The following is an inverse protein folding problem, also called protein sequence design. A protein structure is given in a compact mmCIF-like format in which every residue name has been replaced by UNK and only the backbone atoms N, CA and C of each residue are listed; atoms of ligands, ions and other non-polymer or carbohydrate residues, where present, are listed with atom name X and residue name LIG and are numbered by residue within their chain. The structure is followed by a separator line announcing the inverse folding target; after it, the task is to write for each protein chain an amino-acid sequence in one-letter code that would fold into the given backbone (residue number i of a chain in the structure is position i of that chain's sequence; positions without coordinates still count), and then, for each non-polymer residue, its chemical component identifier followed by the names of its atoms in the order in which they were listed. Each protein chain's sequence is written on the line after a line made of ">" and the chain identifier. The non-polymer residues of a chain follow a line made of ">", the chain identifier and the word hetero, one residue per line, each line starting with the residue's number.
data_IF_859871670552
#
_entry.id   IF_859871670552
#
_cell.length_a   1.000
_cell.length_b   1.000
_cell.length_c   1.000
_cell.angle_alpha   90.00
_cell.angle_beta   90.00
_cell.angle_gamma   90.00
#
_symmetry.space_group_name_H-M   'P 1'
#
loop_
_entity.id
_entity.type
_entity.pdbx_description
1 polymer ?
#
# COMPACT_ATOMS: atom_id res chain seq x y z
N UNK A 1 -0.15 22.99 17.94
CA UNK A 1 0.21 21.92 17.60
C UNK A 1 0.26 21.25 15.99
N UNK A 2 1.26 21.32 15.19
CA UNK A 2 1.74 20.95 13.79
C UNK A 2 1.15 19.74 13.71
N UNK A 3 -0.24 19.21 13.09
CA UNK A 3 -0.36 18.17 12.68
C UNK A 3 0.36 17.79 11.48
N UNK A 4 1.21 17.20 11.54
CA UNK A 4 1.78 16.75 10.04
C UNK A 4 1.12 15.56 9.53
N UNK A 5 0.95 15.81 7.79
CA UNK A 5 -0.05 14.60 7.65
C UNK A 5 0.69 13.56 6.78
N UNK A 6 0.83 12.64 7.35
CA UNK A 6 1.58 11.05 6.99
C UNK A 6 1.42 11.25 4.83
N UNK A 7 2.62 11.60 4.67
CA UNK A 7 2.72 11.24 3.26
C UNK A 7 2.52 9.82 2.31
N UNK A 8 1.46 9.90 1.44
CA UNK A 8 1.16 9.08 0.64
C UNK A 8 1.69 9.63 -0.51
N UNK A 9 2.43 9.21 -1.93
CA UNK A 9 2.27 9.58 -3.32
C UNK A 9 1.11 9.58 -3.79
N UNK A 10 0.65 10.63 -4.03
CA UNK A 10 -0.67 10.61 -5.23
C UNK A 10 0.19 10.19 -6.79
N UNK A 11 -1.04 9.30 -6.82
CA UNK A 11 -0.53 8.51 -8.72
C UNK A 11 -1.56 9.64 -9.64
N UNK A 12 -1.01 10.77 -10.13
CA UNK A 12 -1.81 12.44 -10.48
C UNK A 12 -2.54 11.93 -11.98
N UNK A 13 -3.79 12.73 -11.66
CA UNK A 13 -5.34 12.86 -12.50
C UNK A 13 -4.96 14.15 -13.55
N UNK A 14 -5.91 13.67 -14.49
CA UNK A 14 -6.14 14.75 -15.57
C UNK A 14 -7.83 15.00 -15.52
N UNK A 15 -8.03 16.25 -14.97
CA UNK A 15 -9.20 16.62 -14.99
C UNK A 15 -10.37 16.66 -16.57
N UNK A 16 -11.76 16.61 -16.30
CA UNK A 16 -12.66 17.12 -17.38
C UNK A 16 -13.99 17.48 -16.74
N UNK A 17 -14.45 18.35 -17.69
CA UNK A 17 -15.98 18.91 -17.19
C UNK A 17 -17.09 18.16 -16.98
N UNK A 18 -18.17 18.70 -15.98
CA UNK A 18 -18.86 18.27 -15.27
C UNK A 18 -20.30 18.51 -16.11
N UNK A 19 -21.08 17.65 -15.64
CA UNK A 19 -22.52 18.39 -16.31
C UNK A 19 -23.43 17.82 -15.16
N UNK A 20 -24.24 19.05 -15.23
CA UNK A 20 -25.85 18.86 -14.08
C UNK A 20 -26.50 17.75 -14.32
N UNK A 21 -27.03 16.95 -13.63
CA UNK A 21 -28.22 16.70 -13.21
C UNK A 21 -29.12 16.40 -12.25
N UNK A 22 -29.63 16.52 -11.30
CA UNK A 22 -30.42 16.76 -9.66
C UNK A 22 -31.38 16.42 -9.80
N UNK A 23 -30.68 15.09 -9.29
CA UNK A 23 -32.24 14.28 -8.21
C UNK A 23 -32.00 14.50 -6.51
N UNK A 24 -32.73 14.73 -5.90
CA UNK A 24 -32.26 14.87 -4.51
C UNK A 24 -31.83 13.68 -3.52
N UNK A 25 -30.41 13.55 -3.81
CA UNK A 25 -29.64 12.54 -3.44
C UNK A 25 -29.51 12.59 -1.96
N UNK A 26 -29.37 12.21 -1.11
CA UNK A 26 -28.58 12.06 0.13
C UNK A 26 -27.55 12.77 -0.10
N UNK A 27 -26.88 13.54 1.16
CA UNK A 27 -25.81 14.74 0.59
C UNK A 27 -24.83 13.60 1.45
N UNK A 28 -23.99 13.65 0.07
CA UNK A 28 -22.78 12.99 -0.13
C UNK A 28 -22.25 13.02 1.08
N UNK A 29 -21.45 12.39 1.88
CA UNK A 29 -20.42 11.93 2.75
C UNK A 29 -19.33 12.92 2.67
N UNK A 30 -19.27 13.73 3.39
CA UNK A 30 -17.89 14.85 3.47
C UNK A 30 -16.71 14.19 4.18
N UNK A 31 -16.10 13.45 3.41
CA UNK A 31 -14.96 13.12 3.76
C UNK A 31 -13.71 13.68 4.27
N UNK A 32 -14.12 15.07 3.88
CA UNK A 32 -12.90 16.03 4.01
C UNK A 32 -12.75 16.17 5.84
N UNK A 33 -13.72 15.23 6.55
CA UNK A 33 -13.82 15.56 8.14
C UNK A 33 -13.77 14.44 8.78
N UNK A 34 -13.71 14.13 9.98
CA UNK A 34 -13.21 12.21 10.29
C UNK A 34 -14.87 12.28 10.71
N UNK A 35 -15.94 12.78 10.70
CA UNK A 35 -17.24 12.88 11.35
C UNK A 35 -17.96 12.60 9.52
N UNK A 36 -17.57 12.76 8.45
CA UNK A 36 -17.81 12.77 7.20
C UNK A 36 -17.42 11.17 6.89
N UNK A 37 -16.15 10.70 7.43
CA UNK A 37 -15.36 9.40 7.13
C UNK A 37 -16.54 9.16 7.58
N UNK A 38 -16.73 9.04 9.12
CA UNK A 38 -18.35 8.07 9.28
C UNK A 38 -19.33 7.41 9.24
N UNK A 39 -20.33 8.81 8.67
CA UNK A 39 -20.94 8.74 7.72
C UNK A 39 -20.73 7.72 6.17
N UNK A 40 -19.50 8.37 5.91
CA UNK A 40 -19.52 7.37 4.57
C UNK A 40 -18.68 5.79 4.97
N UNK A 41 -18.56 5.24 6.05
CA UNK A 41 -18.61 3.90 6.31
C UNK A 41 -20.04 3.10 6.49
N UNK A 42 -21.05 4.39 6.55
CA UNK A 42 -22.19 3.36 7.08
C UNK A 42 -23.20 3.68 5.58
N UNK A 43 -22.72 4.90 4.61
CA UNK A 43 -23.25 4.93 3.29
C UNK A 43 -22.63 3.35 2.20
N UNK A 44 -21.42 3.28 2.78
CA UNK A 44 -21.17 2.62 1.30
C UNK A 44 -20.44 1.16 1.93
N UNK A 45 -21.27 0.34 2.50
CA UNK A 45 -20.99 -0.77 3.51
C UNK A 45 -20.91 -1.75 2.69
N UNK A 46 -20.48 -1.93 1.14
CA UNK A 46 -20.63 -3.29 0.69
C UNK A 46 -19.40 -2.72 -0.31
N UNK A 47 -18.59 -1.21 -0.03
CA UNK A 47 -17.31 -1.12 -0.68
C UNK A 47 -16.13 -1.17 0.11
N UNK A 48 -16.51 -1.13 1.76
CA UNK A 48 -15.67 -0.70 2.70
C UNK A 48 -15.81 -1.96 3.60
N UNK A 49 -14.22 -2.72 3.53
CA UNK A 49 -13.47 -2.78 4.87
C UNK A 49 -12.58 -2.39 5.94
N UNK A 50 -12.86 -3.05 7.08
CA UNK A 50 -11.95 -2.58 8.33
C UNK A 50 -12.03 -3.36 8.73
N UNK A 51 -10.57 -3.28 9.47
CA UNK A 51 -10.43 -4.11 11.41
C UNK A 51 -9.23 -3.03 11.91
N UNK A 52 -10.17 -2.75 13.12
CA UNK A 52 -9.31 -1.69 14.17
C UNK A 52 -9.49 -2.74 15.59
N UNK A 53 -7.79 -2.46 15.67
CA UNK A 53 -8.20 -3.29 17.07
C UNK A 53 -7.00 -2.44 18.01
N UNK A 54 -7.52 -1.92 19.10
CA UNK A 54 -6.75 -0.81 19.72
C UNK A 54 -5.47 -1.43 20.77
N UNK A 55 -5.61 -2.77 20.78
CA UNK A 55 -4.24 -3.43 21.73
C UNK A 55 -4.47 -3.72 23.18
N UNK A 56 -5.92 -3.60 23.50
CA UNK A 56 -6.63 -3.16 25.24
C UNK A 56 -7.67 -3.90 25.18
N UNK A 57 -8.19 -4.87 24.04
CA UNK A 57 -9.23 -5.45 24.28
C UNK A 57 -10.51 -5.20 23.30
N UNK A 58 -10.09 -3.88 22.72
CA UNK A 58 -11.77 -3.85 22.36
C UNK A 58 -11.39 -3.99 20.28
N UNK A 59 -12.05 -4.22 20.06
CA UNK A 59 -12.19 -4.08 18.06
C UNK A 59 -13.28 -3.88 17.87
N UNK A 60 -13.60 -3.34 16.47
CA UNK A 60 -14.36 -3.17 15.59
C UNK A 60 -13.58 -3.48 13.80
N UNK A 61 -14.41 -4.53 13.71
CA UNK A 61 -14.54 -4.77 12.16
C UNK A 61 -15.78 -5.12 11.31
N UNK A 62 -15.37 -4.70 9.86
CA UNK A 62 -15.73 -4.96 8.99
C UNK A 62 -15.70 -6.02 7.89
N UNK A 63 -16.42 -6.76 7.36
CA UNK A 63 -16.13 -7.81 6.39
C UNK A 63 -14.60 -7.50 6.15
N UNK A 64 -13.98 -8.53 7.36
CA UNK A 64 -12.79 -8.68 7.80
C UNK A 64 -11.64 -9.13 6.87
N UNK A 65 -12.94 -10.22 6.08
CA UNK A 65 -12.04 -11.67 5.75
C UNK A 65 -12.46 -11.30 4.01
N UNK A 66 -12.60 -10.27 3.71
CA UNK A 66 -13.64 -10.00 1.98
C UNK A 66 -11.57 -9.77 1.51
N UNK A 67 -11.89 -9.85 0.33
CA UNK A 67 -10.63 -10.10 -0.77
C UNK A 67 -11.04 -8.54 -1.60
N UNK A 68 -10.16 -7.77 -1.11
CA UNK A 68 -10.31 -6.58 -1.95
C UNK A 68 -9.01 -6.14 -2.69
N UNK A 69 -8.89 -5.15 -3.61
CA UNK A 69 -7.47 -4.59 -3.85
C UNK A 69 -6.87 -3.67 -2.83
N UNK A 70 -5.76 -3.93 -3.07
CA UNK A 70 -4.96 -3.52 -1.75
C UNK A 70 -3.95 -2.45 -2.07
N UNK A 71 -3.71 -1.93 -3.31
CA UNK A 71 -2.88 -1.20 -4.07
C UNK A 71 -1.84 -1.31 -3.30
N UNK A 72 -0.74 -0.14 -3.46
CA UNK A 72 0.88 -0.50 -2.61
C UNK A 72 0.64 -0.99 -1.29
N UNK A 73 -0.29 -1.26 -0.59
CA UNK A 73 -0.64 -1.91 0.66
C UNK A 73 0.39 -3.25 0.88
N UNK A 74 0.13 -3.84 -0.41
CA UNK A 74 0.31 -5.33 -0.50
C UNK A 74 2.12 -5.40 -0.04
N UNK A 75 3.15 -4.56 -1.17
CA UNK A 75 4.14 -4.23 -0.68
C UNK A 75 5.07 -4.60 0.41
N UNK A 76 4.31 -4.51 1.60
CA UNK A 76 4.38 -5.44 3.13
C UNK A 76 4.80 -6.50 3.01
N UNK A 77 4.60 -7.52 2.01
CA UNK A 77 4.48 -8.73 1.36
C UNK A 77 6.02 -8.95 0.89
N UNK A 78 6.64 -8.08 -0.13
CA UNK A 78 8.17 -7.91 -0.84
C UNK A 78 9.13 -7.54 0.83
N UNK A 79 8.89 -7.03 1.40
CA UNK A 79 9.41 -6.47 2.58
C UNK A 79 9.41 -7.88 3.70
N UNK A 80 8.36 -8.41 3.78
CA UNK A 80 8.30 -9.72 4.82
C UNK A 80 9.11 -10.24 4.57
N UNK A 81 9.56 -10.63 2.91
CA UNK A 81 10.38 -11.56 2.51
C UNK A 81 11.78 -11.33 2.62
N UNK A 82 12.31 -10.12 2.04
CA UNK A 82 13.52 -9.59 2.41
C UNK A 82 13.89 -9.44 4.21
N UNK A 83 12.93 -9.12 4.80
CA UNK A 83 13.62 -9.10 6.22
C UNK A 83 13.85 -10.41 6.86
N UNK A 84 13.00 -11.72 6.37
CA UNK A 84 13.28 -12.63 6.74
C UNK A 84 14.89 -13.27 6.09
N UNK A 85 14.67 -12.87 4.75
CA UNK A 85 16.19 -13.20 3.76
C UNK A 85 16.98 -12.60 4.70
N UNK A 86 17.26 -11.35 5.22
CA UNK A 86 18.27 -10.54 5.45
C UNK A 86 18.86 -11.60 7.30
N UNK A 87 17.78 -11.90 8.09
CA UNK A 87 17.51 -12.36 9.41
C UNK A 87 18.66 -13.58 8.69
N UNK A 88 18.23 -14.49 8.24
CA UNK A 88 18.93 -15.97 7.52
C UNK A 88 20.45 -15.77 6.57
N UNK A 89 20.50 -14.76 6.61
CA UNK A 89 22.20 -13.80 5.80
C UNK A 89 21.94 -14.67 4.70
N UNK A 90 20.71 -14.95 4.01
CA UNK A 90 20.81 -15.09 2.51
C UNK A 90 20.62 -14.28 1.46
N UNK A 91 20.67 -12.58 2.09
CA UNK A 91 20.88 -11.44 1.32
C UNK A 91 21.64 -10.85 2.45
N UNK A 92 22.32 -9.86 1.91
CA UNK A 92 22.83 -8.77 2.29
C UNK A 92 22.08 -7.40 2.56
N UNK A 93 22.22 -6.78 3.08
CA UNK A 93 21.27 -5.23 3.48
C UNK A 93 22.39 -4.19 3.06
N UNK A 94 23.59 -4.04 2.97
CA UNK A 94 24.76 -3.37 1.97
C UNK A 94 24.93 -3.91 1.23
N UNK A 95 24.27 -4.72 0.30
CA UNK A 95 24.62 -5.40 -1.32
C UNK A 95 24.75 -4.18 -2.06
N UNK A 96 25.57 -3.96 -2.84
CA UNK A 96 25.28 -2.68 -3.98
C UNK A 96 24.75 -2.94 -5.13
N UNK A 97 23.53 -2.28 -5.48
CA UNK A 97 22.71 -2.46 -6.30
C UNK A 97 23.22 -1.62 -7.37
N UNK A 98 23.36 -1.80 -8.92
CA UNK A 98 23.37 -1.14 -9.54
C UNK A 98 22.07 -0.17 -10.10
N UNK A 99 21.64 1.20 -10.04
CA UNK A 99 20.75 1.61 -10.59
C UNK A 99 19.90 0.99 -11.48
N UNK A 100 20.82 0.83 -12.76
CA UNK A 100 20.05 0.12 -13.76
C UNK A 100 19.21 -0.93 -13.56
N UNK A 101 19.73 -1.87 -12.77
CA UNK A 101 19.16 -3.20 -12.23
C UNK A 101 18.03 -3.20 -11.86
N UNK A 102 17.68 -1.72 -10.73
CA UNK A 102 16.48 -1.54 -10.29
C UNK A 102 15.51 -0.79 -11.50
N UNK A 103 16.10 0.36 -12.03
CA UNK A 103 15.39 1.00 -13.47
C UNK A 103 14.80 -0.10 -14.47
N UNK A 104 15.24 -0.92 -14.36
CA UNK A 104 14.87 -2.10 -15.85
C UNK A 104 13.73 -2.11 -15.41
N UNK A 105 13.09 -2.53 -13.99
CA UNK A 105 11.58 -2.80 -13.65
C UNK A 105 10.78 -1.49 -13.50
N UNK A 106 11.07 -0.32 -13.70
CA UNK A 106 10.66 1.19 -13.78
C UNK A 106 9.92 1.29 -15.04
N UNK A 107 8.68 1.27 -15.09
CA UNK A 107 8.00 2.20 -16.38
C UNK A 107 7.73 3.15 -15.65
N UNK A 108 8.03 4.66 -16.31
CA UNK A 108 7.85 5.80 -16.48
C UNK A 108 6.55 6.05 -15.86
N UNK A 109 6.10 7.17 -15.15
CA UNK A 109 5.08 7.93 -14.94
C UNK A 109 3.95 6.64 -14.24
N UNK A 110 4.26 5.08 -14.02
CA UNK A 110 2.63 4.44 -13.26
C UNK A 110 3.04 4.04 -12.05
N UNK A 111 3.72 5.66 -11.12
CA UNK A 111 3.59 4.84 -9.70
C UNK A 111 3.55 6.25 -9.30
N UNK A 112 2.92 7.46 -9.83
CA UNK A 112 2.96 8.96 -9.16
C UNK A 112 3.78 9.50 -8.70
N UNK A 113 5.16 8.96 -9.82
CA UNK A 113 6.53 9.88 -9.09
C UNK A 113 7.44 9.40 -8.13
N UNK A 114 6.78 8.17 -7.40
CA UNK A 114 7.28 7.32 -6.90
C UNK A 114 8.19 7.51 -6.54
N UNK A 115 9.17 6.50 -7.89
CA UNK A 115 10.45 6.14 -8.12
C UNK A 115 11.32 7.55 -8.14
N UNK A 116 11.10 8.31 -8.85
CA UNK A 116 11.69 9.92 -9.02
C UNK A 116 11.68 10.42 -7.81
N UNK A 117 11.14 10.08 -6.96
CA UNK A 117 11.19 10.94 -5.85
C UNK A 117 12.19 9.86 -4.65
N UNK A 118 12.13 9.19 -4.67
CA UNK A 118 12.79 7.84 -4.22
C UNK A 118 13.99 8.56 -4.86
N UNK A 119 14.79 8.62 -5.96
CA UNK A 119 15.98 8.92 -6.86
C UNK A 119 16.88 10.14 -6.26
N UNK A 120 15.79 11.15 -5.73
CA UNK A 120 15.89 12.23 -5.07
C UNK A 120 16.94 12.26 -3.99
N UNK A 121 15.80 11.19 -3.59
CA UNK A 121 16.73 10.91 -1.91
C UNK A 121 17.90 10.39 -1.66
N UNK A 122 17.89 9.50 -3.09
CA UNK A 122 19.00 8.63 -3.22
C UNK A 122 19.87 8.45 -3.94
N UNK A 123 20.05 9.36 -4.37
CA UNK A 123 21.18 10.09 -5.87
C UNK A 123 22.52 9.17 -6.08
N UNK A 124 23.09 9.13 -6.86
CA UNK A 124 23.83 8.29 -7.79
C UNK A 124 23.68 6.81 -8.42
N UNK A 125 24.73 6.10 -8.44
CA UNK A 125 24.34 5.23 -9.62
C UNK A 125 24.69 3.75 -8.60
N UNK A 126 24.91 3.73 -7.53
CA UNK A 126 24.36 2.57 -6.71
C UNK A 126 23.58 2.86 -5.91
N UNK A 127 22.91 2.10 -5.22
CA UNK A 127 22.12 2.26 -3.76
C UNK A 127 22.39 0.88 -3.18
N UNK A 128 22.70 0.83 -1.79
CA UNK A 128 22.02 -0.55 -1.26
C UNK A 128 20.72 -0.98 -1.43
N UNK A 129 20.39 -2.58 -0.82
CA UNK A 129 19.92 -3.15 -1.11
C UNK A 129 18.45 -2.56 -0.14
N UNK A 130 18.77 -2.28 0.87
CA UNK A 130 18.24 -1.59 2.24
C UNK A 130 17.40 -0.39 1.52
N UNK A 131 18.20 0.52 0.97
CA UNK A 131 18.10 1.66 0.27
C UNK A 131 16.91 1.40 -0.40
N UNK A 132 17.06 0.29 -1.50
CA UNK A 132 16.30 0.08 -2.25
C UNK A 132 14.54 -0.43 -1.56
N UNK A 133 14.83 -0.97 -0.61
CA UNK A 133 13.82 -1.35 0.04
C UNK A 133 12.89 -0.26 0.71
N UNK A 134 13.71 0.82 1.43
CA UNK A 134 13.47 2.11 2.10
C UNK A 134 12.23 2.28 1.03
N UNK A 135 12.92 2.79 -0.13
CA UNK A 135 12.10 3.22 -1.51
C UNK A 135 10.51 2.74 -2.29
N UNK A 136 10.90 1.26 -1.60
CA UNK A 136 9.48 0.67 -1.81
C UNK A 136 8.57 0.99 -0.34
N UNK A 137 9.01 1.42 0.86
CA UNK A 137 8.23 1.88 1.66
C UNK A 137 7.98 3.39 1.78
N UNK A 138 9.02 4.20 1.63
CA UNK A 138 8.89 5.77 2.04
C UNK A 138 7.67 6.24 1.39
N UNK A 139 8.77 5.81 -0.36
CA UNK A 139 8.13 6.60 -1.28
C UNK A 139 6.67 5.63 -2.33
N UNK A 140 6.65 4.68 -1.75
CA UNK A 140 5.98 3.85 -2.82
C UNK A 140 6.24 3.52 -4.18
N UNK A 141 7.89 3.03 -4.29
CA UNK A 141 8.57 3.06 -5.59
C UNK A 141 7.78 1.97 -6.38
N UNK A 142 7.32 1.60 -7.50
CA UNK A 142 6.70 0.26 -8.15
C UNK A 142 7.62 -0.68 -8.74
N UNK A 143 9.52 -0.46 -8.55
CA UNK A 143 9.87 -0.98 -9.28
C UNK A 143 10.76 -1.95 -8.77
N UNK A 144 11.04 -1.20 -7.54
CA UNK A 144 11.42 -2.35 -6.11
C UNK A 144 10.66 -3.69 -5.57
N UNK A 145 9.18 -4.09 -5.44
CA UNK A 145 8.82 -5.37 -5.48
C UNK A 145 8.85 -6.33 -6.78
N UNK A 146 9.12 -5.92 -7.66
CA UNK A 146 9.08 -6.64 -8.83
C UNK A 146 10.86 -6.72 -8.85
N UNK A 147 11.84 -6.15 -8.55
CA UNK A 147 13.95 -6.67 -8.18
C UNK A 147 13.53 -7.75 -7.15
N UNK A 148 13.01 -7.53 -6.03
CA UNK A 148 12.56 -8.60 -4.57
C UNK A 148 12.28 -9.49 -5.39
N UNK A 149 11.11 -9.59 -6.02
CA UNK A 149 10.44 -11.11 -6.52
C UNK A 149 11.18 -11.80 -7.64
N UNK A 150 11.89 -11.16 -8.56
CA UNK A 150 12.68 -11.93 -9.04
C UNK A 150 14.33 -11.89 -8.18
N UNK A 151 15.01 -11.43 -7.38
CA UNK A 151 15.98 -11.99 -6.79
C UNK A 151 15.17 -12.80 -5.01
N UNK A 152 14.29 -12.86 -4.58
CA UNK A 152 14.33 -13.95 -3.35
C UNK A 152 13.02 -15.04 -4.15
N UNK A 153 12.49 -15.53 -5.36
CA UNK A 153 11.33 -15.85 -5.94
C UNK A 153 9.91 -16.01 -5.34
N UNK A 154 9.08 -16.63 -5.93
CA UNK A 154 7.97 -16.83 -5.59
C UNK A 154 7.99 -17.82 -3.88
N UNK A 155 8.59 -18.43 -3.91
CA UNK A 155 8.50 -19.43 -2.76
C UNK A 155 8.82 -18.17 -1.22
N UNK A 156 9.44 -17.50 -1.77
CA UNK A 156 10.00 -16.74 -0.34
C UNK A 156 9.13 -15.93 -0.10
N UNK A 157 8.34 -14.95 -1.30
CA UNK A 157 7.18 -14.26 -0.85
C UNK A 157 5.86 -14.76 -0.05
N UNK A 158 5.40 -16.01 -0.62
CA UNK A 158 4.51 -16.84 -0.16
C UNK A 158 4.89 -17.34 1.22
N UNK A 159 5.98 -17.18 1.25
CA UNK A 159 6.30 -18.29 3.13
C UNK A 159 6.43 -16.94 3.93
N UNK A 160 6.83 -15.62 3.53
CA UNK A 160 6.96 -14.81 3.99
C UNK A 160 5.34 -14.21 4.64
N UNK A 161 4.55 -14.30 3.45
CA UNK A 161 2.94 -14.00 4.06
C UNK A 161 2.72 -14.56 4.99
N UNK A 162 2.62 -16.35 4.96
CA UNK A 162 2.34 -16.81 5.79
C UNK A 162 2.77 -16.62 7.05
N UNK A 163 3.96 -16.95 7.50
CA UNK A 163 4.44 -16.31 8.64
C UNK A 163 4.02 -15.13 9.38
N UNK A 164 3.24 -14.04 8.75
CA UNK A 164 2.65 -13.49 9.03
C UNK A 164 0.93 -13.26 9.22
N UNK A 165 0.96 -15.15 9.16
CA UNK A 165 -0.96 -15.58 9.03
C UNK A 165 -1.69 -14.59 7.76
N UNK A 166 -0.83 -14.45 7.16
CA UNK A 166 -1.17 -14.23 5.37
C UNK A 166 -1.23 -15.70 5.05
N UNK A 167 -2.12 -16.17 4.70
CA UNK A 167 -2.50 -17.60 3.98
C UNK A 167 -3.13 -17.69 2.41
N UNK A 168 -2.93 -17.85 1.53
CA UNK A 168 -3.10 -17.89 0.16
C UNK A 168 -2.92 -16.55 -0.70
N UNK A 169 -2.24 -16.00 -0.32
CA UNK A 169 -1.09 -14.46 -0.85
C UNK A 169 -1.06 -14.94 -2.50
N UNK A 170 -1.89 -13.71 -3.17
CA UNK A 170 -1.49 -13.61 -4.27
C UNK A 170 -0.74 -12.88 -5.10
N UNK A 171 0.70 -13.79 -5.74
CA UNK A 171 1.96 -12.92 -6.20
C UNK A 171 0.95 -12.01 -7.17
N UNK A 172 2.26 -10.86 -6.74
CA UNK A 172 1.44 -9.79 -7.54
C UNK A 172 2.97 -8.81 -8.85
N UNK A 173 3.10 -8.11 -9.67
CA UNK A 173 3.72 -7.76 -10.24
C UNK A 173 2.97 -6.22 -10.31
N UNK A 174 3.68 -5.05 -9.55
CA UNK A 174 2.98 -3.82 -10.50
C UNK A 174 3.34 -3.45 -11.92
N UNK A 175 4.84 -3.94 -12.52
CA UNK A 175 4.95 -3.44 -13.66
C UNK A 175 4.16 -4.44 -13.91
N UNK A 176 3.96 -5.72 -14.05
CA UNK A 176 3.36 -6.97 -15.23
C UNK A 176 2.17 -6.18 -14.83
N UNK A 177 1.02 -5.56 -13.56
CA UNK A 177 -0.09 -5.17 -13.46
C UNK A 177 -0.20 -3.18 -14.64
N UNK A 178 0.96 -3.06 -15.02
CA UNK A 178 0.86 -1.79 -15.57
C UNK A 178 0.97 -1.88 -17.08
N UNK A 179 1.40 -2.81 -17.32
CA UNK A 179 1.59 -2.99 -18.33
C UNK A 179 0.12 -3.87 -18.95
N UNK A 180 -0.61 -4.47 -18.00
CA UNK A 180 -1.69 -4.93 -18.52
C UNK A 180 -2.60 -3.62 -18.67
N UNK A 181 -2.29 -3.08 -18.39
CA UNK A 181 -3.57 -1.48 -18.11
C UNK A 181 -3.05 -0.94 -19.17
N UNK A 182 -1.90 -1.12 -20.27
CA UNK A 182 -1.62 -0.85 -21.23
C UNK A 182 -1.76 -1.76 -22.61
N UNK A 183 -1.71 -3.31 -22.30
CA UNK A 183 -2.18 -3.98 -23.05
C UNK A 183 -3.10 -4.96 -22.25
N UNK A 184 -4.11 -5.44 -22.70
CA UNK A 184 -5.70 -6.02 -21.88
C UNK A 184 -5.31 -7.08 -21.99
N UNK A 185 -4.73 -7.55 -23.07
CA UNK A 185 -4.52 -9.04 -23.14
C UNK A 185 -3.20 -9.92 -22.39
N UNK A 186 -2.62 -9.47 -21.79
CA UNK A 186 -1.45 -10.03 -21.33
C UNK A 186 -2.30 -10.78 -20.20
N UNK A 187 -1.75 -12.11 -19.91
CA UNK A 187 -2.51 -13.36 -19.24
C UNK A 187 -1.55 -13.25 -18.28
N UNK A 188 -0.16 -13.44 -18.07
CA UNK A 188 0.50 -13.72 -17.52
C UNK A 188 1.93 -12.45 -17.23
N UNK A 189 1.14 -11.61 -16.36
CA UNK A 189 1.50 -10.54 -15.42
C UNK A 189 3.83 -10.47 -15.61
N UNK A 190 3.45 -11.60 -14.81
CA UNK A 190 5.16 -11.84 -14.81
C UNK A 190 5.77 -11.71 -15.57
N UNK A 191 5.27 -12.44 -16.29
CA UNK A 191 6.21 -13.03 -17.79
C UNK A 191 6.49 -11.93 -18.42
N UNK A 192 5.39 -10.74 -18.69
CA UNK A 192 5.58 -9.61 -19.15
C UNK A 192 6.29 -8.55 -18.40
N UNK A 193 6.44 -8.63 -17.31
CA UNK A 193 7.34 -7.66 -16.26
C UNK A 193 8.64 -8.44 -16.57
N UNK A 194 9.19 -9.54 -16.64
CA UNK A 194 10.28 -10.44 -17.23
C UNK A 194 10.87 -9.84 -18.12
N UNK A 195 9.79 -9.62 -19.32
CA UNK A 195 10.44 -9.58 -20.79
C UNK A 195 10.33 -7.72 -20.64
N UNK A 196 9.38 -7.14 -20.06
CA UNK A 196 10.03 -5.33 -20.24
C UNK A 196 11.34 -5.24 -19.87
N UNK A 197 11.80 -6.02 -18.07
CA UNK A 197 12.60 -5.71 -17.79
C UNK A 197 14.55 -6.06 -18.69
N UNK A 198 14.23 -7.31 -19.17
CA UNK A 198 15.02 -7.88 -20.40
C UNK A 198 15.36 -7.47 -21.86
N UNK A 199 14.21 -6.84 -22.10
CA UNK A 199 14.15 -6.46 -23.51
C UNK A 199 13.70 -5.17 -24.06
N UNK A 200 14.94 -4.56 -24.15
CA UNK A 200 14.90 -3.01 -24.69
C UNK A 200 13.94 -2.23 -25.90
N UNK A 201 13.67 -3.42 -26.97
CA UNK A 201 12.79 -2.98 -27.84
C UNK A 201 11.28 -3.15 -27.45
N UNK A 202 10.86 -4.44 -26.77
CA UNK A 202 9.45 -4.13 -25.89
C UNK A 202 9.47 -3.29 -24.95
N UNK A 203 10.80 -2.67 -24.48
CA UNK A 203 10.73 -1.61 -23.53
C UNK A 203 9.69 -0.59 -24.23
N UNK A 204 10.80 -0.04 -25.35
CA UNK A 204 10.61 0.86 -26.49
C UNK A 204 9.10 1.06 -26.83
N UNK A 205 8.54 0.04 -27.01
CA UNK A 205 6.94 -0.42 -27.81
C UNK A 205 6.01 -0.01 -26.78
N UNK A 206 6.15 -0.52 -25.45
CA UNK A 206 5.57 0.20 -24.23
C UNK A 206 5.47 1.65 -23.96
N UNK A 207 6.57 2.36 -24.05
CA UNK A 207 7.39 3.62 -23.49
C UNK A 207 6.61 4.42 -24.75
N UNK A 208 6.58 4.12 -25.72
CA UNK A 208 5.33 4.68 -27.07
C UNK A 208 3.82 4.80 -26.96
N UNK A 209 3.40 3.95 -26.31
CA UNK A 209 1.94 4.13 -25.78
C UNK A 209 1.43 4.84 -25.62
N UNK A 210 0.22 5.67 -25.58
CA UNK A 210 -0.46 6.70 -24.94
C UNK A 210 -1.11 6.40 -23.14
N UNK A 211 -0.83 7.16 -22.53
CA UNK A 211 -0.92 6.81 -21.06
C UNK A 211 -2.62 6.28 -21.37
N UNK A 212 -3.26 5.50 -20.50
CA UNK A 212 -4.69 4.59 -20.29
C UNK A 212 -5.76 6.07 -19.36
N UNK A 213 -7.09 5.91 -20.02
CA UNK A 213 -7.78 6.71 -19.47
C UNK A 213 -7.90 6.54 -17.93
N UNK A 214 -8.78 7.55 -17.19
CA UNK A 214 -9.29 7.19 -16.01
C UNK A 214 -10.51 6.45 -15.44
N UNK A 215 -10.56 6.27 -16.80
CA UNK A 215 -12.61 4.80 -16.52
C UNK A 215 -11.39 3.58 -16.59
N UNK A 216 -10.74 3.47 -17.88
CA UNK A 216 -9.71 2.10 -17.78
C UNK A 216 -8.78 1.87 -16.65
N UNK A 217 -8.33 2.94 -15.92
CA UNK A 217 -7.48 2.40 -14.64
C UNK A 217 -8.67 2.28 -13.70
N UNK A 218 -10.24 2.74 -13.66
CA UNK A 218 -10.59 2.42 -12.49
C UNK A 218 -11.47 0.65 -12.34
N UNK A 219 -11.86 0.36 -14.26
CA UNK A 219 -12.06 -0.70 -14.38
C UNK A 219 -10.66 -2.14 -14.11
N UNK A 220 -9.45 -1.25 -14.68
CA UNK A 220 -8.43 -2.53 -14.12
C UNK A 220 -8.01 -2.66 -12.57
N UNK A 221 -8.03 -1.66 -11.78
CA UNK A 221 -8.10 -1.39 -10.41
C UNK A 221 -8.39 -2.42 -9.38
N UNK A 222 -9.46 -2.74 -10.36
CA UNK A 222 -10.66 -3.78 -9.33
C UNK A 222 -10.19 -5.47 -9.87
N UNK A 223 -8.75 -5.21 -10.94
CA UNK A 223 -8.26 -6.64 -11.26
C UNK A 223 -7.14 -7.29 -10.58
N UNK A 224 -6.60 -5.94 -9.55
CA UNK A 224 -5.02 -5.90 -9.58
C UNK A 224 -5.17 -6.82 -8.32
N UNK A 225 -3.77 -6.93 -7.62
CA UNK A 225 -3.92 -8.10 -6.47
C UNK A 225 -4.71 -7.40 -5.26
N UNK A 226 -5.41 -8.87 -4.75
CA UNK A 226 -6.65 -8.63 -3.12
C UNK A 226 -5.68 -9.26 -1.73
N UNK A 227 -5.86 -8.92 -1.13
CA UNK A 227 -6.17 -9.36 0.51
C UNK A 227 -7.14 -8.64 0.74
N UNK A 228 -7.03 -9.31 2.15
CA UNK A 228 -8.15 -9.10 3.14
C UNK A 228 -7.64 -7.75 4.53
N UNK A 229 -8.07 -7.13 4.99
CA UNK A 229 -8.20 -6.51 5.93
C UNK A 229 -7.56 -7.26 7.27
N UNK A 230 -7.91 -8.29 7.65
CA UNK A 230 -7.43 -9.19 8.33
C UNK A 230 -6.47 -9.81 8.14
N UNK A 231 -5.89 -10.44 6.43
CA UNK A 231 -4.72 -10.49 6.58
C UNK A 231 -3.75 -9.36 6.39
N UNK A 232 -4.02 -8.06 6.53
CA UNK A 232 -3.13 -6.91 6.35
C UNK A 232 -2.89 -7.02 8.02
N UNK A 233 -3.89 -6.83 8.87
CA UNK A 233 -3.84 -6.66 10.18
C UNK A 233 -3.10 -7.68 10.67
N UNK A 234 -3.30 -9.01 10.45
CA UNK A 234 -2.14 -9.90 10.67
C UNK A 234 -0.79 -9.58 10.81
N UNK A 235 -0.50 -9.80 9.45
CA UNK A 235 0.69 -9.47 9.17
C UNK A 235 1.30 -7.88 10.18
N UNK A 236 0.52 -6.93 10.23
CA UNK A 236 1.55 -5.89 10.97
C UNK A 236 1.61 -5.96 12.04
N UNK A 237 0.34 -7.05 12.66
CA UNK A 237 0.53 -7.60 14.17
C UNK A 237 1.85 -8.03 14.72
N UNK A 238 2.42 -8.67 13.60
CA UNK A 238 3.49 -10.11 13.55
C UNK A 238 4.32 -9.14 13.51
N UNK A 239 4.69 -8.05 12.60
CA UNK A 239 5.94 -7.29 12.95
C UNK A 239 5.82 -6.48 14.28
N UNK A 240 5.34 -6.22 14.51
CA UNK A 240 5.27 -5.16 15.66
C UNK A 240 5.49 -5.71 16.92
N UNK A 241 4.82 -6.88 17.31
CA UNK A 241 4.81 -7.78 18.54
C UNK A 241 5.88 -8.73 18.47
N UNK A 242 6.95 -8.72 17.24
CA UNK A 242 7.68 -9.26 17.00
C UNK A 242 7.34 -10.91 16.57
N UNK A 243 6.08 -11.41 16.75
CA UNK A 243 5.40 -12.72 16.37
C UNK A 243 5.49 -13.23 15.25
N UNK A 244 6.09 -12.46 14.29
CA UNK A 244 6.96 -12.67 12.65
C UNK A 244 7.81 -13.67 12.99
N UNK A 245 8.56 -13.38 13.67
CA UNK A 245 9.95 -14.29 14.49
C UNK A 245 10.89 -13.36 13.06
N UNK A 246 12.28 -14.55 12.90
CA UNK A 246 13.22 -13.79 12.13
C UNK A 246 12.95 -12.47 11.33
N UNK A 247 13.46 -11.62 11.49
CA UNK A 247 12.85 -10.43 10.36
C UNK A 247 11.89 -9.64 11.18
N UNK A 248 11.64 -9.83 11.84
CA UNK A 248 10.36 -8.73 12.69
C UNK A 248 10.57 -7.21 12.77
N UNK A 249 11.72 -6.92 13.46
CA UNK A 249 13.07 -6.10 13.44
C UNK A 249 13.13 -5.03 12.60
N UNK A 250 13.70 -5.95 11.19
CA UNK A 250 14.28 -5.52 9.91
C UNK A 250 12.85 -4.96 9.17
N UNK A 251 12.00 -5.65 9.33
CA UNK A 251 10.43 -5.44 9.06
C UNK A 251 9.74 -3.92 9.71
N UNK A 252 9.59 -3.98 10.75
CA UNK A 252 8.98 -2.99 11.91
C UNK A 252 10.14 -1.89 11.68
N UNK A 253 11.51 -1.82 10.99
CA UNK A 253 12.48 -0.51 11.26
C UNK A 253 11.81 0.32 9.66
N UNK A 254 11.79 -0.48 8.43
CA UNK A 254 11.13 0.00 7.45
C UNK A 254 9.88 0.44 7.45
N UNK A 255 9.07 0.48 8.31
CA UNK A 255 7.37 0.33 8.27
C UNK A 255 7.61 1.58 9.64
N UNK A 256 8.19 2.07 10.50
CA UNK A 256 8.70 2.77 11.89
C UNK A 256 9.56 4.11 11.14
N UNK A 257 9.60 4.08 10.17
CA UNK A 257 10.39 5.27 9.18
C UNK A 257 9.95 6.82 9.99
N UNK A 258 8.37 7.16 10.36
CA UNK A 258 7.95 8.22 10.61
C UNK A 258 7.91 8.57 12.07
N UNK A 259 8.69 9.62 12.67
CA UNK A 259 8.00 9.60 13.94
C UNK A 259 6.78 9.37 14.48
N UNK A 260 6.96 8.82 15.75
CA UNK A 260 5.69 8.33 16.36
C UNK A 260 4.71 9.06 16.75
N UNK A 261 3.29 9.30 16.58
CA UNK A 261 2.78 10.37 18.03
C UNK A 261 2.96 10.58 19.15
N UNK A 262 2.68 11.86 19.83
CA UNK A 262 3.16 11.65 21.50
C UNK A 262 2.65 10.78 21.98
N UNK A 263 2.84 9.85 22.90
CA UNK A 263 2.58 8.83 23.29
C UNK A 263 2.94 7.48 23.04
N UNK A 264 3.75 7.06 21.82
CA UNK A 264 3.87 6.04 21.29
C UNK A 264 5.45 5.70 21.01
N UNK A 265 5.71 4.37 21.19
CA UNK A 265 7.11 4.41 20.58
C UNK A 265 7.32 3.71 18.78
N UNK A 266 6.29 3.85 18.79
CA UNK A 266 6.58 3.47 16.87
C UNK A 266 5.00 3.63 16.15
N UNK A 267 5.44 3.92 15.07
CA UNK A 267 4.10 3.64 14.37
C UNK A 267 4.57 3.04 12.88
N UNK A 268 4.01 1.97 12.61
CA UNK A 268 4.30 1.05 11.13
C UNK A 268 3.24 1.88 10.01
N UNK A 269 3.39 2.05 9.33
CA UNK A 269 2.92 2.77 8.08
C UNK A 269 2.93 2.09 6.39
N UNK A 270 2.19 2.12 6.01
CA UNK A 270 2.21 1.43 4.38
C UNK A 270 0.81 1.49 4.23
N UNK A 271 0.07 2.45 3.34
CA UNK A 271 -1.07 2.38 2.48
C UNK A 271 -0.61 2.26 1.34
N UNK A 272 -1.77 2.39 0.22
CA UNK A 272 -1.78 2.10 -0.92
C UNK A 272 -3.16 3.32 -1.78
N UNK A 273 -2.67 3.65 -2.94
CA UNK A 273 -3.91 3.59 -3.67
C UNK A 273 -3.76 3.78 -5.02
N UNK A 274 -4.84 3.35 -6.15
CA UNK A 274 -5.05 3.24 -7.47
C UNK A 274 -6.27 3.74 -7.57
N UNK A 275 -7.22 4.38 -8.89
CA UNK A 275 -7.97 5.14 -9.54
C UNK A 275 -8.86 3.98 -8.19
N UNK A 276 -9.90 5.05 -7.94
CA UNK A 276 -11.16 4.86 -6.88
C UNK A 276 -10.96 3.66 -5.85
N UNK A 277 -9.50 3.52 -5.08
CA UNK A 277 -9.20 2.20 -4.40
C UNK A 277 -8.51 2.84 -3.50
N UNK A 278 -8.46 2.86 -1.99
CA UNK A 278 -8.22 3.41 -0.83
C UNK A 278 -7.69 2.42 0.05
N UNK A 279 -6.21 2.14 0.51
CA UNK A 279 -6.13 1.54 1.49
C UNK A 279 -5.07 1.86 2.50
N UNK A 280 -5.21 2.11 3.36
CA UNK A 280 -4.54 2.07 5.09
C UNK A 280 -4.61 1.25 5.54
N UNK A 281 -3.04 0.79 6.21
CA UNK A 281 -3.20 -0.20 7.21
C UNK A 281 -2.05 0.39 7.57
N UNK A 282 -1.50 0.40 9.16
CA UNK A 282 -0.85 0.96 10.36
C UNK A 282 -0.95 -0.06 11.59
N UNK A 283 0.24 0.36 12.33
CA UNK A 283 0.73 -0.05 13.87
C UNK A 283 0.49 0.92 14.57
N UNK A 284 -0.18 0.75 15.78
CA UNK A 284 1.01 1.64 17.41
C UNK A 284 1.45 0.37 18.09
N UNK A 285 2.39 1.32 17.91
CA UNK A 285 3.39 0.58 19.65
C UNK A 285 3.60 1.49 20.96
N UNK A 286 2.75 1.13 22.41
CA UNK A 286 2.83 1.47 23.09
C UNK A 286 4.12 1.23 23.91
N UNK A 287 4.47 2.16 24.73
CA UNK A 287 5.46 1.30 26.13
C UNK A 287 5.97 0.55 27.00
N UNK A 288 4.36 0.22 26.86
CA UNK A 288 4.28 -1.04 27.88
C UNK A 288 3.89 -2.60 27.31
N UNK A 289 4.23 -2.59 25.90
CA UNK A 289 4.33 -3.63 24.47
C UNK A 289 3.19 -3.70 24.02
N UNK A 290 1.91 -3.08 24.34
CA UNK A 290 0.69 -3.03 23.80
C UNK A 290 0.79 -2.53 22.13
N UNK A 291 -0.03 -3.39 21.72
CA UNK A 291 0.05 -2.82 20.26
C UNK A 291 -1.22 -2.71 19.33
N UNK A 292 -1.76 -1.49 18.96
CA UNK A 292 -2.61 -1.05 18.24
C UNK A 292 -2.66 -2.04 16.87
N UNK A 293 -3.42 -1.96 15.80
CA UNK A 293 -3.64 -2.37 14.13
C UNK A 293 -4.38 -1.82 13.51
N UNK A 294 -4.82 -0.89 12.81
CA UNK A 294 -6.08 -0.57 11.93
C UNK A 294 -5.71 -0.65 10.42
N UNK A 295 -6.75 -1.29 9.84
CA UNK A 295 -6.85 -1.23 8.48
C UNK A 295 -8.30 -0.93 8.09
N UNK A 296 -7.99 -0.35 6.82
CA UNK A 296 -9.00 0.30 6.10
C UNK A 296 -9.02 0.01 4.82
N UNK A 297 -10.06 -0.89 3.98
CA UNK A 297 -9.56 -1.27 2.62
C UNK A 297 -11.16 -0.33 1.84
N UNK A 298 -11.37 0.51 1.16
CA UNK A 298 -12.58 1.09 0.33
C UNK A 298 -12.18 1.03 -1.33
N UNK A 299 -12.63 0.24 -2.03
CA UNK A 299 -12.74 0.22 -3.26
C UNK A 299 -14.31 1.30 -3.75
N UNK A 300 -13.72 0.96 -5.13
CA UNK A 300 -15.34 1.85 -6.28
C UNK A 300 -15.32 3.31 -5.75
N UNK A 301 -14.78 3.75 -4.83
CA UNK A 301 -14.97 5.28 -4.21
C UNK A 301 -15.39 6.17 -5.56
N UNK A 302 -16.23 7.22 -5.86
CA UNK A 302 -16.72 8.10 -6.73
C UNK A 302 -15.04 8.62 -7.06
N UNK A 303 -14.84 9.42 -7.91
CA UNK A 303 -13.73 9.85 -8.27
C UNK A 303 -13.36 11.17 -7.24
N UNK A 304 -14.29 12.04 -7.21
CA UNK A 304 -14.77 13.14 -6.38
C UNK A 304 -14.25 12.91 -4.77
N UNK A 305 -15.01 11.90 -4.05
CA UNK A 305 -15.21 11.43 -2.75
C UNK A 305 -13.59 11.07 -2.79
N UNK A 306 -12.94 10.14 -3.55
CA UNK A 306 -11.36 9.28 -3.41
C UNK A 306 -10.36 10.93 -3.38
N UNK A 307 -10.25 11.52 -4.54
CA UNK A 307 -9.81 12.93 -4.45
C UNK A 307 -9.55 13.54 -3.40
N UNK A 308 -11.00 13.79 -3.04
CA UNK A 308 -11.19 14.25 -1.42
C UNK A 308 -10.22 13.96 -0.16
N UNK A 309 -10.57 12.35 -0.01
CA UNK A 309 -10.19 11.61 0.76
C UNK A 309 -8.29 11.65 0.81
N UNK A 310 -7.44 11.52 -0.73
CA UNK A 310 -6.51 11.52 -0.48
C UNK A 310 -5.56 13.25 -0.51
N UNK A 311 -6.35 13.86 -0.38
CA UNK A 311 -5.73 15.11 -0.14
C UNK A 311 -6.09 16.27 1.38
N UNK A 312 -7.46 15.02 1.86
CA UNK A 312 -7.51 15.72 3.02
C UNK A 312 -6.85 14.51 4.14
N UNK A 313 -6.59 13.77 4.04
CA UNK A 313 -6.14 12.41 4.65
C UNK A 313 -6.78 12.55 6.25
N UNK A 314 -7.72 12.37 6.27
CA UNK A 314 -9.03 12.57 7.24
C UNK A 314 -9.25 10.95 7.48
N UNK A 315 -9.39 9.93 7.11
CA UNK A 315 -9.40 8.59 7.47
C UNK A 315 -8.49 8.54 7.96
N UNK A 316 -7.12 8.52 7.99
CA UNK A 316 -6.00 8.26 8.81
C UNK A 316 -6.35 9.15 10.39
N UNK A 317 -6.72 10.45 10.28
CA UNK A 317 -7.30 10.95 11.56
C UNK A 317 -7.99 9.75 12.04
N UNK A 318 -9.29 9.24 11.32
CA UNK A 318 -10.28 9.09 11.65
C UNK A 318 -9.79 7.23 12.34
N UNK A 319 -8.79 6.55 11.74
CA UNK A 319 -7.70 5.43 12.51
C UNK A 319 -7.10 5.68 13.15
N UNK A 320 -6.04 6.68 13.38
CA UNK A 320 -5.62 6.93 14.94
C UNK A 320 -6.26 6.80 15.68
N UNK A 321 -7.56 7.76 15.99
CA UNK A 321 -8.36 7.67 17.17
C UNK A 321 -9.14 6.73 17.14
N UNK A 322 -9.58 5.70 16.39
CA UNK A 322 -9.86 4.47 16.66
C UNK A 322 -8.87 3.81 17.56
N UNK A 323 -7.77 3.34 17.35
CA UNK A 323 -7.22 3.06 18.08
C UNK A 323 -6.27 3.56 19.30
N UNK A 324 -7.04 4.85 19.63
CA UNK A 324 -6.49 5.61 21.03
C UNK A 324 -7.29 6.11 21.66
N UNK A 325 -8.83 6.19 21.33
CA UNK A 325 -10.17 6.28 21.96
C UNK A 325 -11.40 5.31 21.77
N UNK A 326 -11.47 4.51 22.92
CA UNK A 326 -12.33 3.65 22.88
C UNK A 326 -13.34 4.31 22.39
N UNK A 327 -14.12 5.56 22.38
CA UNK A 327 -15.22 5.96 22.28
C UNK A 327 -15.15 6.64 20.37
N UNK A 328 -14.12 6.26 19.92
CA UNK A 328 -14.15 7.06 18.86
C UNK A 328 -14.18 5.14 17.93
N UNK A 329 -13.64 4.09 18.91
CA UNK A 329 -13.69 2.80 18.26
C UNK A 329 -15.41 2.30 18.02
N UNK A 330 -16.05 2.64 18.82
CA UNK A 330 -17.18 1.80 19.17
C UNK A 330 -17.96 2.80 18.13
N UNK A 331 -17.74 4.27 17.61
CA UNK A 331 -18.48 5.03 16.54
C UNK A 331 -18.08 4.17 15.41
N UNK A 332 -17.32 3.27 15.05
CA UNK A 332 -17.33 2.57 13.85
C UNK A 332 -18.43 1.27 13.79
N UNK A 333 -19.22 1.72 12.52
CA UNK A 333 -20.38 1.20 12.15
C UNK A 333 -20.57 -0.50 11.75
#
# INVERSE_FOLDING_TARGET
>A
MMRRRLAVVLAAVLPLVAGCSSTATSAAADVTTVEGWLSWLEQDPDNVAFVVDDGLGHTAERRADEQQPLASAAKVVPLAAYARAVAAGTVDPQEQIPVAEWERWYLPKADGGAHEQARKRLPGDTVTLDQLVSAMIQESDNAAPDYLRDRLGDKALIEAAAAGGWHDYMLFSPLGSMLRLAEPDIADEWAAARRYAADPAYRAAILSKSPPSYTDQVAWAETTWTGSARQLTSLYRAFATGSFGPGAEIARAHLEWQPPPTGFVGLGFKGGALASILTEAMSLRRADGTVATAVLLNRRMPESTWSAALKSFRHQELLFRAMTEPEMLHRLP
#
